data_IF_543066179855
#
_entry.id   IF_543066179855
#
_cell.length_a   1.000
_cell.length_b   1.000
_cell.length_c   1.000
_cell.angle_alpha   90.00
_cell.angle_beta   90.00
_cell.angle_gamma   90.00
#
_symmetry.space_group_name_H-M   'P 1'
#
loop_
_entity.id
_entity.type
_entity.pdbx_description
1 polymer ?
#
# COMPACT_ATOMS: atom_id res chain seq x y z
N UNK A 1 6.30 1.73 6.80
CA UNK A 1 6.28 0.54 7.66
C UNK A 1 4.50 -0.05 7.00
N UNK A 2 4.48 -1.01 7.09
CA UNK A 2 2.93 -1.37 6.80
C UNK A 2 2.23 -1.83 8.43
N UNK A 3 1.24 -1.72 8.57
CA UNK A 3 0.22 -2.19 9.79
C UNK A 3 -0.89 -3.10 9.34
N UNK A 4 -0.57 -4.42 8.76
CA UNK A 4 -1.31 -5.27 8.10
C UNK A 4 -0.51 -6.43 7.35
N UNK A 5 -1.30 -7.33 8.18
CA UNK A 5 -0.64 -9.02 7.88
C UNK A 5 -0.89 -8.93 5.84
N UNK A 6 -0.18 -9.69 5.68
CA UNK A 6 0.21 -9.60 4.00
C UNK A 6 0.87 -11.27 3.32
N UNK A 7 -0.58 -12.17 2.83
CA UNK A 7 -0.22 -13.35 2.55
C UNK A 7 0.65 -13.19 1.02
N UNK A 8 1.70 -13.70 0.95
CA UNK A 8 2.72 -14.17 -0.20
C UNK A 8 3.11 -15.50 -0.21
N UNK A 9 2.78 -16.16 -0.99
CA UNK A 9 3.38 -17.35 -1.49
C UNK A 9 2.93 -18.55 -0.04
N UNK A 10 1.93 -18.35 0.78
CA UNK A 10 1.34 -19.28 1.72
C UNK A 10 2.37 -18.95 2.85
N UNK A 11 3.01 -17.88 2.75
CA UNK A 11 3.18 -17.28 4.70
C UNK A 11 2.93 -15.79 4.60
N UNK A 12 2.37 -16.00 6.01
CA UNK A 12 1.65 -14.33 6.20
C UNK A 12 2.74 -13.53 6.87
N UNK A 13 3.11 -12.66 6.10
CA UNK A 13 3.74 -11.53 6.86
C UNK A 13 3.56 -9.94 7.70
N UNK A 14 3.81 -9.81 8.59
CA UNK A 14 3.44 -8.76 9.42
C UNK A 14 4.46 -7.78 9.57
N UNK A 15 4.09 -6.49 10.05
CA UNK A 15 5.11 -5.61 10.24
C UNK A 15 6.42 -5.32 8.55
N UNK A 16 5.50 -5.68 7.89
CA UNK A 16 6.81 -5.11 7.03
C UNK A 16 7.27 -3.73 6.91
N UNK A 17 8.53 -3.69 6.63
CA UNK A 17 9.30 -2.46 6.82
C UNK A 17 9.99 -2.19 5.33
N UNK A 18 9.86 -1.44 4.55
CA UNK A 18 10.76 -0.99 3.90
C UNK A 18 11.59 0.08 3.64
N UNK A 19 12.24 -0.06 3.14
CA UNK A 19 13.19 1.61 3.02
C UNK A 19 13.76 1.69 1.62
N UNK A 20 13.29 2.50 0.57
CA UNK A 20 13.24 3.08 -0.56
C UNK A 20 14.30 4.19 -1.10
N UNK A 21 14.91 3.74 -1.82
CA UNK A 21 15.72 5.00 -2.26
C UNK A 21 15.84 5.34 -3.76
N UNK A 22 14.77 6.34 -4.25
CA UNK A 22 15.05 6.40 -5.91
C UNK A 22 14.02 5.33 -6.24
N UNK A 23 12.97 4.95 -5.42
CA UNK A 23 11.99 4.10 -6.13
C UNK A 23 12.65 2.62 -5.89
N UNK A 24 13.30 2.26 -5.22
CA UNK A 24 13.86 0.81 -5.45
C UNK A 24 13.77 0.73 -3.37
N UNK A 25 13.24 -0.64 -3.67
CA UNK A 25 14.10 -1.14 -1.96
C UNK A 25 15.75 -1.51 -1.56
N UNK A 26 16.00 -0.70 -0.77
CA UNK A 26 17.40 -1.20 -0.49
C UNK A 26 17.44 -1.59 0.52
N UNK A 27 16.37 -1.74 1.44
CA UNK A 27 16.13 -2.47 3.65
C UNK A 27 14.97 -2.89 3.22
N UNK A 28 14.88 -4.13 3.59
CA UNK A 28 13.92 -4.70 3.99
C UNK A 28 13.62 -5.35 5.65
N UNK A 29 12.64 -5.56 6.27
CA UNK A 29 12.28 -5.97 7.38
C UNK A 29 10.86 -6.76 7.86
N UNK A 30 10.81 -7.55 8.70
CA UNK A 30 9.63 -8.19 9.31
C UNK A 30 9.75 -9.31 10.15
N UNK A 31 8.74 -9.91 10.18
CA UNK A 31 8.51 -11.61 11.07
C UNK A 31 9.69 -12.29 10.63
N UNK A 32 9.91 -12.42 8.76
CA UNK A 32 10.91 -12.84 8.08
C UNK A 32 11.46 -12.03 7.10
N UNK A 33 12.80 -11.92 7.28
CA UNK A 33 13.32 -10.85 6.81
C UNK A 33 14.18 -11.69 5.65
N UNK A 34 14.03 -13.06 5.83
CA UNK A 34 15.21 -13.79 4.39
C UNK A 34 14.10 -14.14 3.40
N UNK A 35 12.66 -14.44 3.74
CA UNK A 35 11.82 -14.78 2.84
C UNK A 35 11.21 -13.02 2.21
N UNK A 36 11.28 -12.22 2.82
CA UNK A 36 11.09 -11.08 2.27
C UNK A 36 11.99 -10.58 1.55
N UNK A 37 13.62 -10.63 1.74
CA UNK A 37 14.68 -10.57 0.60
C UNK A 37 14.68 -11.71 -0.42
N UNK A 38 13.94 -12.84 -0.31
CA UNK A 38 13.93 -13.92 -0.92
C UNK A 38 12.65 -13.25 -2.12
N UNK A 39 11.88 -12.72 -1.86
CA UNK A 39 10.60 -12.18 -2.47
C UNK A 39 11.08 -11.10 -3.30
N UNK A 40 11.68 -9.98 -2.32
CA UNK A 40 12.13 -8.46 -3.48
C UNK A 40 13.56 -8.63 -4.58
N UNK A 41 14.21 -10.39 -4.05
CA UNK A 41 15.08 -10.64 -5.45
C UNK A 41 14.75 -11.66 -6.35
N UNK A 42 13.04 -12.06 -6.46
CA UNK A 42 12.57 -12.71 -7.96
C UNK A 42 12.99 -12.24 -9.34
N UNK A 43 13.42 -11.17 -9.70
CA UNK A 43 13.53 -10.27 -10.57
C UNK A 43 14.42 -9.12 -10.21
N UNK A 44 14.93 -8.02 -11.62
CA UNK A 44 15.33 -6.92 -11.04
C UNK A 44 14.29 -6.03 -10.74
N UNK A 45 12.92 -5.97 -11.38
CA UNK A 45 11.83 -5.13 -11.24
C UNK A 45 11.26 -5.67 -9.63
N UNK A 46 11.48 -6.35 -9.09
CA UNK A 46 10.90 -6.63 -7.50
C UNK A 46 11.33 -5.96 -6.55
N UNK A 47 12.24 -4.99 -6.42
CA UNK A 47 12.70 -4.00 -5.95
C UNK A 47 12.37 -2.89 -5.86
N UNK A 48 11.34 -3.04 -7.39
CA UNK A 48 11.18 -0.75 -7.55
C UNK A 48 9.66 -1.02 -7.76
N UNK A 49 8.73 0.08 -6.53
CA UNK A 49 7.51 0.34 -6.94
C UNK A 49 6.82 -0.08 -8.49
N UNK A 50 5.95 -0.55 -8.53
CA UNK A 50 5.13 -0.79 -9.45
C UNK A 50 3.52 -0.05 -9.16
N UNK A 51 3.15 0.34 -7.58
CA UNK A 51 2.09 0.99 -7.97
C UNK A 51 1.51 1.63 -6.63
N UNK A 52 1.18 2.70 -6.86
CA UNK A 52 0.72 3.42 -5.76
C UNK A 52 -1.01 4.34 -5.45
N UNK A 53 -1.92 3.31 -4.52
CA UNK A 53 -3.16 3.92 -4.52
C UNK A 53 -3.84 3.85 -2.92
N UNK A 54 -4.99 4.30 -3.24
CA UNK A 54 -5.76 4.53 -2.11
C UNK A 54 -7.32 3.89 -1.89
N UNK A 55 -6.87 3.07 -0.65
CA UNK A 55 -8.18 2.68 -0.70
C UNK A 55 -9.34 3.63 -0.06
N UNK A 56 -10.35 3.25 -0.56
CA UNK A 56 -11.73 4.38 -0.11
C UNK A 56 -12.91 3.91 -0.16
N UNK A 57 -13.00 2.15 -0.07
CA UNK A 57 -14.44 1.89 0.16
C UNK A 57 -14.93 1.74 1.56
N UNK A 58 -16.11 2.23 2.15
CA UNK A 58 -15.89 2.77 3.49
C UNK A 58 -17.14 1.45 4.34
N UNK A 59 -17.48 0.33 2.79
CA UNK A 59 -17.73 -0.86 4.11
C UNK A 59 -16.71 -2.05 4.58
N UNK A 60 -15.37 -1.07 3.75
CA UNK A 60 -14.10 -2.48 4.33
C UNK A 60 -13.55 -1.41 5.48
N UNK A 61 -13.98 -1.55 6.44
CA UNK A 61 -13.06 -1.04 7.80
C UNK A 61 -12.00 -1.90 8.63
N UNK A 62 -11.76 -3.27 8.48
CA UNK A 62 -11.15 -3.90 9.18
C UNK A 62 -10.00 -4.69 7.96
N UNK A 63 -8.81 -4.72 8.53
CA UNK A 63 -8.06 -5.85 7.60
C UNK A 63 -8.65 -7.66 7.77
N UNK A 64 -9.19 -8.25 6.39
CA UNK A 64 -9.77 -9.63 6.51
C UNK A 64 -8.60 -10.81 5.98
N UNK A 65 -7.24 -10.54 6.01
CA UNK A 65 -5.79 -11.01 5.52
C UNK A 65 -6.48 -11.40 4.05
N UNK A 66 -7.11 -10.50 3.00
CA UNK A 66 -7.54 -10.84 1.87
C UNK A 66 -7.07 -9.47 0.86
N UNK A 67 -6.11 -9.62 0.51
CA UNK A 67 -5.62 -8.50 -0.68
C UNK A 67 -7.04 -7.98 -1.27
N UNK A 68 -7.39 -8.73 -1.91
CA UNK A 68 -8.47 -7.83 -2.65
C UNK A 68 -9.92 -7.20 -1.85
N UNK A 69 -9.69 -7.63 -0.42
CA UNK A 69 -10.71 -6.14 0.07
C UNK A 69 -9.76 -5.26 0.96
N UNK A 70 -8.51 -5.87 1.03
CA UNK A 70 -7.87 -5.10 2.55
C UNK A 70 -6.85 -3.66 1.51
N UNK A 71 -7.22 -3.85 0.43
CA UNK A 71 -6.17 -2.61 -0.49
C UNK A 71 -7.47 -1.17 -0.73
N UNK A 72 -8.56 -1.72 -0.13
CA UNK A 72 -9.96 -0.80 -0.62
C UNK A 72 -10.10 -0.10 0.63
N UNK A 73 -9.76 -0.58 2.00
CA UNK A 73 -9.84 0.07 2.89
C UNK A 73 -10.29 1.29 2.69
N UNK A 74 -11.03 2.32 3.17
CA UNK A 74 -11.47 3.32 3.51
C UNK A 74 -10.40 4.12 4.81
N UNK A 75 -9.26 4.73 4.06
CA UNK A 75 -8.26 5.27 4.85
C UNK A 75 -7.11 4.31 4.79
N UNK A 76 -6.88 3.73 3.87
CA UNK A 76 -5.77 2.80 3.60
C UNK A 76 -5.02 3.54 2.36
N UNK A 77 -3.64 3.64 2.43
CA UNK A 77 -3.05 3.47 1.19
C UNK A 77 -2.48 1.83 0.39
N UNK A 78 -2.20 1.31 -0.34
CA UNK A 78 -1.16 0.31 -0.45
C UNK A 78 -0.57 0.83 -1.60
N UNK A 79 1.39 0.45 -1.07
CA UNK A 79 2.53 0.87 -1.69
C UNK A 79 3.06 -0.44 -2.59
N UNK A 80 3.31 -0.55 -3.49
CA UNK A 80 3.27 -2.37 -4.29
C UNK A 80 4.55 -2.02 -4.99
N UNK A 81 5.36 -3.16 -4.68
CA UNK A 81 6.54 -3.68 -5.17
C UNK A 81 6.27 -4.50 -6.26
N UNK A 82 7.10 -4.61 -7.46
CA UNK A 82 7.43 -5.44 -8.61
C UNK A 82 6.46 -4.48 -9.66
N UNK A 83 5.70 -5.07 -10.71
CA UNK A 83 4.91 -5.05 -11.65
C UNK A 83 4.30 -3.84 -11.44
N UNK A 84 3.74 -3.31 -12.36
CA UNK A 84 3.25 -1.80 -12.22
C UNK A 84 1.65 -2.62 -13.23
N UNK A 85 0.91 -1.45 -12.85
CA UNK A 85 -0.42 -1.59 -13.31
C UNK A 85 -0.87 -0.90 -14.48
N UNK A 86 -1.42 -1.85 -15.46
CA UNK A 86 -1.84 -1.45 -16.97
C UNK A 86 -2.37 -0.36 -17.20
N UNK A 87 -3.60 0.12 -16.30
CA UNK A 87 -4.15 1.44 -16.75
C UNK A 87 -3.44 2.73 -15.84
N UNK A 88 -2.56 2.01 -15.05
CA UNK A 88 -1.64 3.01 -14.56
C UNK A 88 0.50 3.06 -14.30
N UNK A 89 0.76 2.78 -15.69
CA UNK A 89 1.80 2.26 -16.01
C UNK A 89 3.29 2.94 -15.31
N UNK A 90 3.93 3.23 -15.03
CA UNK A 90 4.84 3.71 -14.68
C UNK A 90 6.44 2.50 -14.95
N UNK A 91 6.05 1.95 -16.22
CA UNK A 91 7.30 1.20 -16.77
C UNK A 91 7.86 0.01 -16.27
N UNK A 92 7.68 -0.23 -14.73
CA UNK A 92 8.21 -1.11 -14.06
C UNK A 92 7.80 -2.62 -14.44
N UNK A 93 8.66 -3.65 -14.52
CA UNK A 93 7.94 -5.08 -15.15
C UNK A 93 8.75 -5.93 -13.97
N UNK A 94 8.49 -6.69 -13.58
CA UNK A 94 8.25 -7.53 -12.60
C UNK A 94 7.25 -9.13 -12.72
N UNK A 95 8.03 -10.52 -12.10
CA UNK A 95 7.48 -11.25 -12.28
C UNK A 95 5.86 -11.36 -10.78
N UNK A 96 6.48 -10.62 -9.94
CA UNK A 96 5.77 -10.32 -8.70
C UNK A 96 5.06 -9.11 -8.93
N UNK A 97 3.79 -8.82 -8.28
CA UNK A 97 2.86 -7.49 -7.59
C UNK A 97 2.61 -7.46 -6.57
N UNK A 98 2.95 -7.55 -5.28
CA UNK A 98 2.56 -7.78 -3.96
C UNK A 98 2.05 -6.27 -2.74
N UNK A 99 1.06 -6.34 -3.29
CA UNK A 99 -0.07 -5.02 -2.69
C UNK A 99 0.21 -5.37 -1.42
N UNK A 100 1.12 -4.64 -0.52
CA UNK A 100 1.39 -4.39 0.98
C UNK A 100 0.17 -3.07 1.12
N UNK A 101 -0.56 -2.79 2.23
CA UNK A 101 -1.53 -2.47 2.84
C UNK A 101 -1.04 -1.27 3.90
N UNK A 102 -0.99 -0.35 3.81
CA UNK A 102 -0.98 0.76 5.33
C UNK A 102 -2.09 1.77 5.64
N UNK A 103 -2.51 1.06 6.89
CA UNK A 103 -4.15 1.87 7.00
C UNK A 103 -3.89 2.75 7.90
N UNK A 104 -4.50 4.16 7.48
CA UNK A 104 -4.16 5.01 7.94
C UNK A 104 -5.48 5.97 8.96
N UNK A 105 -6.47 4.89 9.53
CA UNK A 105 -7.44 5.68 10.26
C UNK A 105 -6.78 5.65 11.50
N UNK A 106 -7.98 6.80 12.46
CA UNK A 106 -7.26 6.67 13.73
C UNK A 106 -6.84 5.48 14.94
N UNK A 107 -7.90 4.73 14.49
CA UNK A 107 -7.73 3.90 15.25
C UNK A 107 -6.57 2.58 15.10
N UNK A 108 -5.97 3.14 13.75
CA UNK A 108 -4.84 2.55 13.33
C UNK A 108 -3.06 3.89 13.49
N UNK A 109 -3.35 4.74 14.02
CA UNK A 109 -2.53 5.96 14.53
C UNK A 109 -2.47 6.78 13.92
N UNK A 110 -3.55 6.89 12.53
CA UNK A 110 -3.96 8.10 11.86
C UNK A 110 -2.59 8.42 10.57
N UNK A 111 -2.87 9.21 9.78
CA UNK A 111 -1.91 9.22 8.38
C UNK A 111 -2.36 10.70 8.06
N UNK A 112 -1.20 11.36 7.51
CA UNK A 112 -1.56 12.16 6.25
C UNK A 112 -0.81 11.71 4.83
N UNK A 113 -1.59 11.86 3.75
CA UNK A 113 -0.74 11.93 2.46
C UNK A 113 -0.97 13.24 2.08
N UNK A 114 0.83 13.62 1.42
CA UNK A 114 1.15 14.74 0.83
C UNK A 114 1.26 14.66 -0.75
N UNK A 115 1.29 15.64 -1.60
CA UNK A 115 1.48 15.65 -2.58
C UNK A 115 2.89 16.69 -3.19
N UNK A 116 3.66 16.94 -2.68
CA UNK A 116 4.25 18.12 -2.73
C UNK A 116 4.14 18.87 -1.56
N UNK A 117 3.98 20.07 -1.59
CA UNK A 117 2.97 20.57 -0.60
C UNK A 117 1.81 20.72 -0.40
N UNK A 118 0.77 19.98 -0.94
CA UNK A 118 -0.20 19.82 -0.95
C UNK A 118 -0.54 18.67 -0.17
N UNK A 119 -1.40 19.01 1.17
CA UNK A 119 -2.22 17.68 2.16
C UNK A 119 -3.35 17.13 0.85
N UNK A 120 -3.40 15.97 0.52
CA UNK A 120 -4.57 15.60 0.23
C UNK A 120 -5.62 14.94 1.23
N UNK A 121 -5.14 13.79 1.96
CA UNK A 121 -5.76 13.06 2.44
C UNK A 121 -5.31 13.35 4.41
N UNK A 122 -6.16 13.53 5.51
CA UNK A 122 -5.78 13.65 6.50
C UNK A 122 -6.78 12.36 6.90
N UNK A 123 -6.15 11.08 7.75
CA UNK A 123 -6.67 9.91 8.24
C UNK A 123 -7.55 9.50 7.43
N UNK A 124 -8.70 9.23 7.14
CA UNK A 124 -9.63 8.89 6.15
C UNK A 124 -10.34 10.36 5.54
N UNK A 125 -10.14 11.68 5.55
CA UNK A 125 -10.87 12.62 4.27
C UNK A 125 -9.99 13.07 3.91
N UNK A 126 -10.20 13.34 2.65
CA UNK A 126 -9.73 13.76 1.30
C UNK A 126 -10.40 15.51 1.58
N UNK A 127 -9.26 16.10 1.50
CA UNK A 127 -8.83 17.69 1.90
C UNK A 127 -9.36 18.48 0.80
N UNK A 128 -9.08 18.39 -0.45
CA UNK A 128 -9.31 18.86 -1.39
C UNK A 128 -10.81 19.25 -2.08
N UNK A 129 -10.94 20.19 -2.65
CA UNK A 129 -13.18 20.42 -2.61
C UNK A 129 -13.45 18.97 -3.90
N UNK A 130 -12.14 18.71 -5.30
CA UNK A 130 -12.19 17.95 -6.00
C UNK A 130 -12.70 16.51 -5.87
N UNK A 131 -11.60 16.30 -4.60
CA UNK A 131 -12.00 15.28 -3.97
C UNK A 131 -12.98 14.64 -2.99
N UNK A 132 -13.44 15.59 -2.21
CA UNK A 132 -14.53 15.35 -1.70
C UNK A 132 -15.24 14.49 -1.67
N UNK A 133 -15.95 14.05 -3.30
CA UNK A 133 -16.89 13.07 -3.94
C UNK A 133 -16.11 11.55 -3.12
N UNK A 134 -15.03 11.81 -2.96
CA UNK A 134 -14.36 10.30 -2.46
C UNK A 134 -14.48 9.57 -0.73
N UNK A 135 -14.91 11.15 0.15
CA UNK A 135 -14.86 11.02 1.07
C UNK A 135 -16.02 9.85 2.05
N UNK A 136 -16.30 8.97 2.62
CA UNK A 136 -16.66 7.84 2.90
C UNK A 136 -18.61 8.17 3.03
N UNK A 137 -18.82 9.67 3.24
CA UNK A 137 -20.34 9.62 3.68
C UNK A 137 -21.04 9.88 2.22
N UNK A 138 -19.99 10.50 0.88
CA UNK A 138 -20.48 10.35 -0.46
C UNK A 138 -20.67 8.87 -1.22
N UNK A 139 -20.33 8.13 -0.58
CA UNK A 139 -19.63 7.09 -1.65
C UNK A 139 -20.72 5.78 -0.50
N UNK A 140 -21.97 5.90 0.56
CA UNK A 140 -22.86 5.30 0.55
C UNK A 140 -23.90 5.38 -0.31
#
# INVERSE_FOLDING_TARGET
>A
TYNTPSEYNGFTFENVRLTFKDGKIVDCDGNDKERLEKGFNTDEGARYVGEFAIGVNPYITKPMNNILFDEKIAGSIHFTPGNCYEDAPNGNKSAIHWDLVLIMTPEYGGGEIWFDDVLIRKDVRFLLPELECLNPENLK
#
